data_IF_606088497992
#
_entry.id   IF_606088497992
#
_cell.length_a   1.000
_cell.length_b   1.000
_cell.length_c   1.000
_cell.angle_alpha   90.00
_cell.angle_beta   90.00
_cell.angle_gamma   90.00
#
_symmetry.space_group_name_H-M   'P 1'
#
loop_
_entity.id
_entity.type
_entity.pdbx_description
1 polymer ?
#
# COMPACT_ATOMS: atom_id res chain seq x y z
N UNK A 1 -48.54 -45.57 17.45
CA UNK A 1 -47.53 -44.84 17.72
C UNK A 1 -46.95 -44.10 16.67
N UNK A 2 -47.20 -42.81 16.71
CA UNK A 2 -46.57 -41.70 15.56
C UNK A 2 -45.31 -41.46 16.29
N UNK A 3 -44.27 -41.70 15.12
CA UNK A 3 -43.04 -41.10 15.55
C UNK A 3 -42.56 -40.12 15.18
N UNK A 4 -42.99 -38.87 15.65
CA UNK A 4 -42.43 -37.41 14.92
C UNK A 4 -40.95 -37.94 14.92
N UNK A 5 -40.99 -37.39 13.37
CA UNK A 5 -39.25 -36.95 12.95
C UNK A 5 -38.90 -35.75 13.87
N UNK A 6 -37.72 -36.03 14.94
CA UNK A 6 -37.16 -34.89 15.42
C UNK A 6 -36.76 -33.79 14.47
N UNK A 7 -37.33 -33.34 13.97
CA UNK A 7 -35.87 -31.88 13.32
C UNK A 7 -35.19 -31.84 14.06
N UNK A 8 -34.00 -31.63 13.91
CA UNK A 8 -32.83 -31.24 14.83
C UNK A 8 -33.29 -29.85 15.02
N UNK A 9 -33.31 -28.90 15.97
CA UNK A 9 -33.67 -27.50 16.08
C UNK A 9 -31.75 -27.50 16.13
N UNK A 10 -31.71 -25.99 15.46
CA UNK A 10 -30.49 -25.63 15.68
C UNK A 10 -29.95 -25.48 17.04
N UNK A 11 -30.83 -25.25 18.21
CA UNK A 11 -29.98 -25.22 19.68
C UNK A 11 -29.82 -26.30 19.98
N UNK A 12 -30.10 -27.62 19.08
CA UNK A 12 -30.02 -29.38 19.80
C UNK A 12 -28.39 -29.36 19.23
N UNK A 13 -27.88 -28.52 18.48
CA UNK A 13 -26.27 -29.40 18.51
C UNK A 13 -25.37 -28.57 19.85
N UNK A 14 -24.01 -29.61 19.74
CA UNK A 14 -23.48 -29.66 21.04
C UNK A 14 -22.35 -28.68 20.88
N UNK A 15 -22.18 -28.72 22.31
CA UNK A 15 -20.91 -27.35 22.75
C UNK A 15 -20.35 -27.00 21.73
N UNK A 16 -19.57 -28.14 21.38
CA UNK A 16 -18.00 -28.02 20.36
C UNK A 16 -18.45 -27.68 19.09
N UNK A 17 -19.50 -28.11 18.73
CA UNK A 17 -19.98 -26.89 17.44
C UNK A 17 -19.79 -25.68 17.40
N UNK A 18 -20.56 -25.54 18.31
CA UNK A 18 -20.75 -23.77 18.35
C UNK A 18 -19.21 -23.02 19.45
N UNK A 19 -18.14 -23.88 19.76
CA UNK A 19 -16.85 -23.24 20.29
C UNK A 19 -16.42 -23.29 18.92
N UNK A 20 -16.19 -24.31 17.75
CA UNK A 20 -15.43 -24.17 16.48
C UNK A 20 -16.05 -22.82 15.28
N UNK A 21 -17.13 -22.88 15.84
CA UNK A 21 -17.62 -21.55 15.08
C UNK A 21 -17.59 -20.31 15.78
N UNK A 22 -17.35 -19.83 16.84
CA UNK A 22 -17.03 -19.04 17.64
C UNK A 22 -15.44 -18.47 17.14
N UNK A 23 -14.54 -19.59 17.01
CA UNK A 23 -13.48 -19.74 17.13
C UNK A 23 -13.12 -18.79 14.99
N UNK A 24 -14.25 -18.64 14.63
CA UNK A 24 -14.39 -18.24 13.05
C UNK A 24 -14.85 -16.59 13.35
N UNK A 25 -15.43 -16.25 14.26
CA UNK A 25 -16.29 -14.94 14.32
C UNK A 25 -15.88 -14.18 15.83
N UNK A 26 -15.95 -12.80 15.19
CA UNK A 26 -15.46 -11.77 16.48
C UNK A 26 -16.42 -11.72 17.19
N UNK A 27 -16.19 -10.83 18.53
CA UNK A 27 -16.96 -10.82 19.57
C UNK A 27 -18.25 -10.35 19.18
N UNK A 28 -18.11 -9.04 18.76
CA UNK A 28 -19.57 -8.28 18.14
C UNK A 28 -20.43 -9.43 17.51
N UNK A 29 -20.18 -10.02 16.18
CA UNK A 29 -20.98 -10.93 15.72
C UNK A 29 -21.87 -12.35 16.91
N UNK A 30 -20.67 -13.11 17.55
CA UNK A 30 -21.17 -13.86 18.60
C UNK A 30 -21.89 -13.66 19.25
N UNK A 31 -22.22 -12.40 19.95
CA UNK A 31 -22.78 -11.33 20.84
C UNK A 31 -24.11 -11.39 20.53
N UNK A 32 -23.75 -10.67 19.46
CA UNK A 32 -25.23 -10.31 18.26
C UNK A 32 -26.15 -10.65 17.50
N UNK A 33 -25.01 -12.29 17.58
CA UNK A 33 -26.46 -13.51 16.66
C UNK A 33 -26.53 -14.54 18.15
N UNK A 34 -25.89 -14.92 18.64
CA UNK A 34 -26.21 -15.72 19.60
C UNK A 34 -26.75 -15.41 21.28
N UNK A 35 -25.88 -13.98 21.49
CA UNK A 35 -26.02 -13.73 22.98
C UNK A 35 -27.76 -13.55 23.28
N UNK A 36 -29.16 -12.97 22.37
CA UNK A 36 -30.23 -13.31 22.87
C UNK A 36 -30.82 -14.97 22.81
N UNK A 37 -30.54 -15.52 22.19
CA UNK A 37 -31.20 -17.18 21.54
C UNK A 37 -31.21 -17.52 22.85
N UNK A 38 -30.96 -18.29 23.98
CA UNK A 38 -31.52 -18.50 25.37
C UNK A 38 -30.09 -18.46 26.47
N UNK A 39 -30.57 -19.01 27.54
CA UNK A 39 -29.50 -18.77 28.96
C UNK A 39 -28.56 -19.85 28.32
N UNK A 40 -28.43 -20.99 27.58
CA UNK A 40 -27.89 -21.83 27.18
C UNK A 40 -26.26 -21.34 26.27
N UNK A 41 -27.02 -20.56 25.31
CA UNK A 41 -25.82 -19.79 24.62
C UNK A 41 -25.33 -18.66 25.28
N UNK A 42 -25.71 -18.05 25.73
CA UNK A 42 -25.48 -17.05 26.91
C UNK A 42 -24.28 -17.25 27.73
N UNK A 43 -24.41 -18.37 28.52
CA UNK A 43 -23.49 -19.04 28.97
C UNK A 43 -22.42 -19.72 28.19
N UNK A 44 -22.75 -20.20 27.09
CA UNK A 44 -21.41 -20.74 26.38
C UNK A 44 -20.59 -20.00 25.80
N UNK A 45 -20.94 -18.90 25.41
CA UNK A 45 -20.48 -17.34 24.93
C UNK A 45 -19.58 -17.06 25.87
N UNK A 46 -19.76 -17.12 27.77
CA UNK A 46 -18.90 -16.55 28.78
C UNK A 46 -18.28 -17.69 29.06
N UNK A 47 -18.04 -18.55 28.26
CA UNK A 47 -17.04 -20.06 28.93
C UNK A 47 -16.65 -19.98 27.85
N UNK A 48 -16.10 -18.99 26.47
CA UNK A 48 -14.91 -19.00 25.50
C UNK A 48 -14.17 -18.25 26.57
N UNK A 49 -13.14 -19.40 26.22
CA UNK A 49 -11.33 -19.19 26.83
C UNK A 49 -10.80 -17.89 26.10
N UNK A 50 -11.49 -17.07 25.23
CA UNK A 50 -10.59 -16.03 24.50
C UNK A 50 -11.70 -14.89 23.52
N UNK A 51 -11.13 -13.70 23.77
CA UNK A 51 -12.15 -12.86 22.76
C UNK A 51 -11.38 -11.78 21.77
N UNK A 52 -11.84 -12.11 20.36
CA UNK A 52 -11.34 -11.18 19.68
C UNK A 52 -12.20 -10.23 19.19
N UNK A 53 -12.05 -8.67 20.07
CA UNK A 53 -12.83 -8.02 19.65
C UNK A 53 -12.69 -6.93 18.21
N UNK A 54 -13.79 -6.82 17.85
CA UNK A 54 -13.59 -5.87 16.52
C UNK A 54 -14.91 -4.45 16.88
N UNK A 55 -13.96 -3.27 17.48
CA UNK A 55 -15.09 -2.13 17.36
C UNK A 55 -15.03 -1.24 15.73
N UNK A 56 -15.61 -1.64 14.94
CA UNK A 56 -15.77 -0.69 13.81
C UNK A 56 -17.20 0.24 13.64
N UNK A 57 -17.29 1.18 12.96
CA UNK A 57 -18.09 2.03 12.46
C UNK A 57 -19.43 1.37 12.50
N UNK A 58 -19.94 1.51 14.12
CA UNK A 58 -21.24 1.49 14.43
C UNK A 58 -21.46 2.82 15.02
N UNK A 59 -23.09 3.37 15.30
CA UNK A 59 -23.56 4.66 15.81
C UNK A 59 -22.94 4.91 17.11
N UNK A 60 -22.47 5.84 17.59
CA UNK A 60 -22.36 6.10 19.05
C UNK A 60 -22.87 5.57 19.78
N UNK A 61 -24.41 5.41 20.06
CA UNK A 61 -25.14 4.69 20.87
C UNK A 61 -24.57 3.09 20.56
N UNK A 62 -24.64 2.84 19.68
CA UNK A 62 -23.91 0.93 19.34
C UNK A 62 -22.38 1.01 20.21
N UNK A 63 -21.43 1.61 19.93
CA UNK A 63 -20.30 2.00 20.64
C UNK A 63 -20.24 2.16 21.98
N UNK A 64 -21.21 3.02 22.30
CA UNK A 64 -21.27 3.18 24.05
C UNK A 64 -21.93 1.96 24.55
N UNK A 65 -22.82 0.99 23.83
CA UNK A 65 -23.19 -0.18 24.89
C UNK A 65 -22.38 -0.85 24.66
N UNK A 66 -21.76 -1.56 23.51
CA UNK A 66 -20.58 -2.74 23.92
C UNK A 66 -19.33 -1.81 25.10
N UNK A 67 -19.23 -0.99 24.90
CA UNK A 67 -18.26 -0.28 25.88
C UNK A 67 -19.32 -1.08 27.59
N UNK A 68 -20.02 -0.59 27.53
CA UNK A 68 -20.36 -0.55 28.84
C UNK A 68 -21.44 -2.06 29.52
N UNK A 69 -21.43 -2.34 28.40
CA UNK A 69 -22.55 -4.09 28.39
C UNK A 69 -21.50 -4.85 28.08
N UNK A 70 -20.83 -5.30 26.89
CA UNK A 70 -20.12 -6.32 26.51
C UNK A 70 -18.72 -6.17 27.24
N UNK A 71 -17.93 -4.96 26.58
CA UNK A 71 -16.35 -5.02 27.86
C UNK A 71 -16.17 -5.68 28.92
N UNK A 72 -16.93 -5.16 29.64
CA UNK A 72 -16.81 -5.59 31.19
C UNK A 72 -17.13 -7.40 31.65
N UNK A 73 -17.94 -8.03 30.44
CA UNK A 73 -18.10 -9.13 30.44
C UNK A 73 -17.10 -10.38 30.16
N UNK A 74 -16.51 -9.95 29.10
CA UNK A 74 -15.39 -10.18 28.65
C UNK A 74 -13.89 -9.89 29.09
N UNK A 75 -13.70 -8.57 29.88
CA UNK A 75 -12.37 -8.22 30.10
C UNK A 75 -10.86 -9.02 30.27
N UNK A 76 -11.35 -9.97 30.76
CA UNK A 76 -10.77 -10.36 31.60
C UNK A 76 -10.19 -12.04 30.80
N UNK A 77 -10.81 -12.32 29.45
CA UNK A 77 -10.07 -13.30 28.31
C UNK A 77 -10.15 -12.67 26.83
N UNK A 78 -10.18 -11.52 26.87
CA UNK A 78 -9.88 -10.29 25.89
C UNK A 78 -8.13 -10.60 25.90
N UNK A 79 -8.16 -10.84 24.39
CA UNK A 79 -6.55 -11.67 23.85
C UNK A 79 -6.60 -10.25 22.86
N UNK A 80 -7.58 -9.83 21.93
CA UNK A 80 -7.09 -8.87 21.01
C UNK A 80 -8.12 -7.61 20.62
N UNK A 81 -7.59 -6.72 20.91
CA UNK A 81 -8.53 -5.22 20.55
C UNK A 81 -8.37 -4.64 19.54
N UNK A 82 -9.50 -4.38 18.97
CA UNK A 82 -8.95 -3.79 16.78
C UNK A 82 -10.08 -2.47 17.65
N UNK A 83 -10.13 -1.27 17.38
CA UNK A 83 -10.86 -0.10 17.33
C UNK A 83 -10.98 1.06 16.29
N UNK A 84 -11.61 1.20 15.14
CA UNK A 84 -11.45 1.82 13.63
C UNK A 84 -12.86 2.35 13.64
N UNK A 85 -12.47 4.25 13.64
CA UNK A 85 -14.09 4.77 13.38
C UNK A 85 -13.06 5.56 12.60
N UNK A 86 -14.29 6.22 11.67
CA UNK A 86 -14.65 7.17 10.73
C UNK A 86 -14.77 8.73 11.03
N UNK A 87 -15.16 9.04 11.98
CA UNK A 87 -15.62 9.96 12.00
C UNK A 87 -14.55 10.74 13.23
N UNK A 88 -14.76 12.69 12.97
CA UNK A 88 -13.94 13.59 13.45
C UNK A 88 -14.29 14.00 15.06
N UNK A 89 -14.81 12.95 15.81
CA UNK A 89 -14.65 12.73 17.53
C UNK A 89 -13.84 11.84 18.63
N UNK A 90 -13.08 12.27 19.29
CA UNK A 90 -11.90 11.41 20.01
C UNK A 90 -12.62 10.78 20.92
N UNK A 91 -13.58 9.27 20.03
CA UNK A 91 -13.98 8.15 20.95
C UNK A 91 -13.24 7.62 21.23
N UNK A 92 -11.93 7.16 21.00
CA UNK A 92 -10.81 6.05 21.14
C UNK A 92 -9.88 6.46 22.59
N UNK A 93 -10.05 8.41 22.64
CA UNK A 93 -9.69 8.97 23.67
C UNK A 93 -10.62 8.68 24.88
N UNK A 94 -11.92 9.14 24.85
CA UNK A 94 -13.02 8.24 25.58
C UNK A 94 -12.87 7.07 25.87
N UNK A 95 -12.97 5.65 25.22
CA UNK A 95 -12.22 4.36 25.99
C UNK A 95 -11.51 4.28 26.63
N UNK A 96 -10.54 5.00 26.34
CA UNK A 96 -9.23 4.89 26.89
C UNK A 96 -9.16 5.79 28.04
N UNK A 97 -9.75 6.46 28.38
CA UNK A 97 -10.34 7.29 29.59
C UNK A 97 -11.11 6.42 30.84
N UNK A 98 -12.17 5.86 29.81
CA UNK A 98 -13.01 4.75 30.71
C UNK A 98 -12.18 3.19 31.14
N UNK A 99 -11.28 3.00 30.29
CA UNK A 99 -10.94 1.64 29.97
C UNK A 99 -8.94 1.68 30.31
N UNK A 100 -8.70 1.86 31.27
CA UNK A 100 -6.99 1.26 31.56
C UNK A 100 -6.76 0.02 31.10
N UNK A 101 -5.88 -0.16 29.64
CA UNK A 101 -4.79 -1.53 29.29
C UNK A 101 -5.00 -2.38 30.28
N UNK A 102 -4.43 -2.11 31.79
CA UNK A 102 -4.34 -3.11 32.61
C UNK A 102 -5.33 -3.54 33.23
N UNK A 103 -6.81 -3.55 32.67
CA UNK A 103 -8.00 -4.15 33.29
C UNK A 103 -8.16 -5.00 32.09
N UNK A 104 -7.40 -5.33 31.30
CA UNK A 104 -7.61 -6.35 30.47
C UNK A 104 -5.95 -7.02 30.71
N UNK A 105 -6.61 -8.36 31.57
CA UNK A 105 -4.92 -9.45 31.96
C UNK A 105 -4.34 -10.09 30.87
N UNK A 106 -5.13 -10.68 29.97
CA UNK A 106 -4.87 -11.19 29.04
C UNK A 106 -4.80 -10.60 27.56
N UNK A 107 -4.70 -9.15 27.45
CA UNK A 107 -4.96 -8.35 25.94
C UNK A 107 -3.17 -8.91 25.85
N UNK A 108 -2.85 -8.85 24.34
CA UNK A 108 -1.66 -9.10 24.02
C UNK A 108 -1.81 -8.80 22.66
N UNK A 109 -3.10 -8.22 21.67
CA UNK A 109 -2.91 -7.22 20.30
C UNK A 109 -3.67 -6.31 20.77
N UNK A 110 -3.18 -5.03 20.35
CA UNK A 110 -4.07 -4.12 20.47
C UNK A 110 -3.75 -3.12 18.56
N UNK A 111 -4.87 -2.70 18.60
CA UNK A 111 -4.78 -2.17 17.45
C UNK A 111 -5.98 -0.84 17.13
N UNK A 112 -5.24 0.33 17.03
CA UNK A 112 -6.30 1.73 17.41
C UNK A 112 -5.85 2.27 16.17
N UNK A 113 -6.76 3.10 15.20
CA UNK A 113 -6.90 2.98 14.19
C UNK A 113 -7.68 4.67 13.99
N UNK A 114 -7.45 5.74 13.55
CA UNK A 114 -8.07 7.00 13.52
C UNK A 114 -8.17 7.63 14.89
N UNK A 115 -7.36 7.67 15.70
CA UNK A 115 -6.62 7.99 17.17
C UNK A 115 -6.38 9.57 16.82
N UNK A 116 -6.59 10.64 17.68
CA UNK A 116 -6.37 11.79 17.78
C UNK A 116 -5.08 11.96 18.54
N UNK A 117 -4.29 12.94 18.43
CA UNK A 117 -2.78 13.57 19.35
C UNK A 117 -3.23 13.65 20.42
N UNK A 118 -4.01 14.28 21.12
CA UNK A 118 -4.13 14.57 21.89
C UNK A 118 -4.45 13.39 22.82
N UNK A 119 -5.27 12.37 22.15
CA UNK A 119 -5.44 10.66 22.88
C UNK A 119 -4.58 9.96 22.74
N UNK A 120 -3.24 9.98 21.71
CA UNK A 120 -2.02 9.20 21.72
C UNK A 120 -1.64 9.84 23.01
N UNK A 121 -1.29 11.16 23.49
CA UNK A 121 -1.14 11.61 24.40
C UNK A 121 -1.25 10.98 26.00
N UNK A 122 -2.52 10.14 26.18
CA UNK A 122 -2.96 9.94 27.81
C UNK A 122 -2.63 8.08 27.57
N UNK A 123 -1.68 7.84 26.36
CA UNK A 123 -1.49 6.41 26.63
C UNK A 123 0.06 6.58 27.35
N UNK A 124 0.09 5.67 28.30
CA UNK A 124 1.25 5.58 29.36
C UNK A 124 2.00 4.31 28.75
N UNK A 125 3.79 4.76 28.53
CA UNK A 125 4.55 3.11 28.37
C UNK A 125 4.30 1.64 29.16
N UNK A 126 3.67 1.99 30.52
CA UNK A 126 3.41 1.00 31.58
C UNK A 126 2.47 0.25 31.50
N UNK A 127 1.46 0.85 30.98
CA UNK A 127 -0.05 0.34 29.93
C UNK A 127 0.22 -0.78 28.91
N UNK A 128 1.66 -0.53 27.75
CA UNK A 128 2.18 -1.45 26.70
C UNK A 128 3.04 -2.60 26.71
N UNK A 129 3.60 -2.44 28.35
CA UNK A 129 4.22 -3.93 28.50
C UNK A 129 3.97 -5.14 28.10
N UNK A 130 2.79 -5.27 28.70
CA UNK A 130 2.10 -6.75 28.53
C UNK A 130 1.84 -6.94 26.89
N UNK A 131 1.65 -5.83 25.81
CA UNK A 131 1.41 -6.75 24.66
C UNK A 131 2.33 -7.09 23.87
N UNK A 132 2.25 -7.87 22.78
CA UNK A 132 2.95 -8.62 22.27
C UNK A 132 2.75 -7.49 20.13
N UNK A 133 1.95 -7.06 20.02
CA UNK A 133 1.49 -7.22 19.08
C UNK A 133 0.39 -5.10 19.38
N UNK A 134 1.28 -3.59 18.98
CA UNK A 134 0.98 -3.08 18.70
C UNK A 134 0.92 -2.42 17.69
N UNK A 135 -0.89 -1.79 17.17
CA UNK A 135 -1.08 -1.21 15.72
C UNK A 135 -1.71 0.34 15.97
N UNK A 136 -0.98 1.25 15.45
CA UNK A 136 -1.77 2.64 15.82
C UNK A 136 -1.67 3.25 14.72
N UNK A 137 -2.84 3.66 14.11
CA UNK A 137 -3.08 4.60 12.65
C UNK A 137 -3.75 6.16 13.40
N UNK A 138 -3.69 7.04 13.18
CA UNK A 138 -3.38 8.39 13.81
C UNK A 138 -3.85 9.83 12.49
N UNK A 139 -4.54 10.93 13.10
CA UNK A 139 -4.45 12.19 12.41
C UNK A 139 -3.46 13.23 12.92
N UNK A 140 -2.33 13.19 12.12
CA UNK A 140 -1.03 14.08 12.34
C UNK A 140 -2.11 15.42 11.69
N UNK A 141 -2.29 16.58 12.81
CA UNK A 141 -1.99 18.01 11.99
C UNK A 141 -0.92 18.20 11.44
N UNK A 142 -0.55 18.94 10.99
CA UNK A 142 0.69 19.40 10.49
C UNK A 142 1.93 19.91 11.22
N UNK A 143 3.02 19.18 11.59
CA UNK A 143 4.13 19.70 12.19
C UNK A 143 4.62 19.16 13.20
N UNK A 144 4.06 18.65 14.51
CA UNK A 144 3.55 18.28 15.77
C UNK A 144 5.39 17.18 15.71
N UNK A 145 5.96 17.99 16.88
CA UNK A 145 6.96 17.32 17.95
C UNK A 145 6.30 16.08 19.20
N UNK A 146 5.51 15.66 18.45
CA UNK A 146 4.49 14.64 19.43
C UNK A 146 5.26 13.01 18.75
N UNK A 147 5.28 12.87 17.54
CA UNK A 147 5.43 11.64 16.94
C UNK A 147 6.81 11.39 17.57
N UNK A 148 7.63 12.00 17.83
CA UNK A 148 9.09 11.40 18.49
C UNK A 148 9.27 11.45 19.53
N UNK A 149 8.34 12.38 20.29
CA UNK A 149 8.24 11.55 21.83
C UNK A 149 7.36 9.72 21.70
N UNK A 150 6.09 9.54 21.17
CA UNK A 150 5.83 8.27 21.42
C UNK A 150 6.61 7.78 20.47
N UNK A 151 7.35 7.89 19.53
CA UNK A 151 8.42 6.93 18.85
C UNK A 151 9.87 6.48 19.94
N UNK A 152 10.19 7.67 20.78
CA UNK A 152 11.03 7.43 21.83
C UNK A 152 10.49 6.57 23.08
N UNK A 153 9.51 7.16 23.27
CA UNK A 153 8.67 5.85 24.69
C UNK A 153 8.40 4.77 24.22
N UNK A 154 8.10 4.22 22.78
CA UNK A 154 7.99 2.88 22.15
C UNK A 154 9.49 2.29 21.95
N UNK A 155 10.35 2.91 21.59
CA UNK A 155 11.63 2.57 21.18
C UNK A 155 12.25 1.68 22.62
N UNK A 156 11.86 2.46 23.82
CA UNK A 156 12.32 1.41 25.15
C UNK A 156 11.35 0.06 24.95
N UNK A 157 10.57 -0.28 23.95
CA UNK A 157 9.74 -1.80 24.25
C UNK A 157 10.21 -2.52 23.10
N UNK A 158 11.31 -3.34 23.28
CA UNK A 158 11.95 -3.88 21.97
C UNK A 158 10.99 -4.98 21.61
N UNK A 159 10.12 -5.62 22.61
CA UNK A 159 9.01 -6.73 22.74
C UNK A 159 8.42 -6.60 21.62
N UNK A 160 7.87 -5.40 21.23
CA UNK A 160 6.74 -4.88 19.80
C UNK A 160 6.95 -4.97 18.78
N UNK A 161 6.65 -5.93 17.79
CA UNK A 161 7.43 -5.73 16.57
C UNK A 161 6.47 -5.85 15.68
N UNK A 162 5.34 -5.09 15.47
CA UNK A 162 4.95 -4.28 14.34
C UNK A 162 4.46 -3.47 14.78
N UNK A 163 5.11 -1.78 14.72
CA UNK A 163 4.15 -0.76 14.93
C UNK A 163 4.27 0.06 13.54
N UNK A 164 2.90 0.46 13.34
CA UNK A 164 2.51 0.90 11.87
C UNK A 164 1.72 2.44 12.43
N UNK A 165 2.33 3.15 11.89
CA UNK A 165 2.20 4.15 11.98
C UNK A 165 1.58 5.18 10.90
N UNK A 166 0.29 5.52 10.10
CA UNK A 166 -0.17 6.30 9.07
C UNK A 166 -0.81 7.73 9.93
N UNK A 167 -0.54 8.51 8.84
CA UNK A 167 -1.24 9.58 8.64
C UNK A 167 -2.47 9.65 7.72
N UNK A 168 -3.37 10.59 7.81
CA UNK A 168 -4.12 10.90 7.35
C UNK A 168 -4.27 11.86 6.22
N UNK A 169 -3.83 12.70 6.43
CA UNK A 169 -3.25 13.76 5.56
C UNK A 169 -1.89 14.37 4.47
N UNK A 170 -1.04 13.10 5.39
CA UNK A 170 0.28 12.72 4.62
C UNK A 170 -0.04 11.22 4.52
N UNK A 171 0.10 10.73 3.50
CA UNK A 171 -0.37 9.40 3.24
C UNK A 171 0.77 8.35 3.51
N UNK A 172 1.48 8.87 4.67
CA UNK A 172 2.50 7.97 4.83
C UNK A 172 2.48 6.79 5.72
N UNK A 173 2.24 5.33 5.59
CA UNK A 173 2.98 4.00 6.16
C UNK A 173 4.49 4.48 7.06
N UNK A 174 4.62 4.96 7.73
CA UNK A 174 5.51 4.74 8.91
C UNK A 174 5.34 3.68 9.31
N UNK A 175 6.20 1.91 8.96
CA UNK A 175 6.73 0.94 9.82
C UNK A 175 7.69 1.67 10.19
N UNK A 176 8.28 1.99 11.53
CA UNK A 176 9.19 1.79 12.45
C UNK A 176 9.58 0.95 12.97
N UNK A 177 10.09 0.10 12.68
CA UNK A 177 11.21 -1.53 13.27
C UNK A 177 12.31 -0.47 13.54
N UNK A 178 12.87 -0.77 14.82
CA UNK A 178 13.90 -0.27 15.28
C UNK A 178 15.40 -0.99 15.11
N UNK A 179 15.29 -1.71 13.64
CA UNK A 179 16.34 -2.63 12.99
C UNK A 179 16.80 -1.80 11.74
N UNK A 180 17.90 -1.13 11.55
CA UNK A 180 19.12 -0.76 10.72
C UNK A 180 19.19 -1.88 9.98
N UNK A 181 18.46 -2.94 9.40
CA UNK A 181 18.59 -3.93 8.60
C UNK A 181 17.06 -4.96 8.14
N UNK A 182 16.50 -3.52 8.43
CA UNK A 182 15.63 -3.31 7.37
C UNK A 182 15.52 -2.98 5.57
N UNK A 183 16.75 -1.98 5.59
CA UNK A 183 17.29 -1.96 4.16
C UNK A 183 17.33 -3.23 3.21
N UNK A 184 17.44 -4.64 3.87
CA UNK A 184 17.42 -5.80 3.48
C UNK A 184 15.94 -6.41 3.06
N UNK A 185 14.95 -5.53 3.68
CA UNK A 185 13.69 -6.16 2.44
C UNK A 185 13.37 -5.25 1.04
N UNK A 186 14.66 -5.03 0.34
CA UNK A 186 14.37 -4.50 -0.92
C UNK A 186 13.59 -5.17 -1.36
N UNK A 187 12.07 -5.26 -1.93
CA UNK A 187 11.24 -6.02 -2.37
C UNK A 187 12.37 -5.85 -4.00
N UNK A 188 12.37 -7.30 -4.63
CA UNK A 188 12.80 -7.54 -6.21
C UNK A 188 13.24 -6.57 -6.85
N UNK A 189 12.41 -6.03 -6.96
CA UNK A 189 11.24 -4.60 -8.04
C UNK A 189 11.59 -3.13 -8.10
N UNK A 190 12.56 -2.65 -6.75
CA UNK A 190 12.92 -1.06 -6.53
C UNK A 190 11.84 -0.28 -6.52
N UNK A 191 10.23 0.17 -5.95
CA UNK A 191 9.56 0.68 -5.98
C UNK A 191 9.42 1.61 -4.36
N UNK A 192 9.39 3.13 -4.86
CA UNK A 192 9.34 3.83 -3.77
C UNK A 192 7.68 4.44 -3.96
N UNK A 193 7.25 3.73 -2.38
CA UNK A 193 5.78 4.95 -2.27
C UNK A 193 6.06 5.85 -2.03
N UNK A 194 6.10 7.30 -2.43
CA UNK A 194 5.88 8.65 -1.58
C UNK A 194 7.38 9.59 -1.78
N UNK A 195 7.94 9.91 -2.72
CA UNK A 195 8.66 11.16 -2.70
C UNK A 195 7.52 12.56 -2.27
N UNK A 196 7.62 13.84 -1.96
CA UNK A 196 6.84 14.88 -1.89
C UNK A 196 7.19 15.10 -2.72
N UNK A 197 5.23 15.52 -3.75
CA UNK A 197 4.39 16.22 -4.62
C UNK A 197 5.72 17.39 -4.93
N UNK A 198 6.63 18.05 -4.29
CA UNK A 198 7.73 19.62 -4.18
C UNK A 198 9.17 18.97 -4.48
N UNK A 199 9.55 18.36 -4.96
CA UNK A 199 11.31 17.84 -5.76
C UNK A 199 10.89 19.27 -6.45
N UNK A 200 11.60 20.31 -5.54
CA UNK A 200 12.01 21.55 -6.32
C UNK A 200 12.94 21.07 -8.04
N UNK A 201 11.85 21.18 -9.15
CA UNK A 201 12.94 21.37 -10.18
C UNK A 201 14.11 22.44 -10.00
N UNK A 202 15.25 21.69 -9.97
CA UNK A 202 16.33 22.80 -10.00
C UNK A 202 17.35 21.43 -11.10
N UNK A 203 17.52 22.26 -12.08
CA UNK A 203 18.27 21.66 -12.93
C UNK A 203 20.24 21.28 -12.61
N UNK A 204 20.49 20.44 -12.38
CA UNK A 204 21.64 19.76 -11.74
C UNK A 204 23.05 20.63 -12.65
N UNK A 205 22.57 20.40 -13.37
CA UNK A 205 23.39 20.38 -15.25
C UNK A 205 23.44 20.57 -16.11
N UNK A 206 23.22 22.02 -17.03
CA UNK A 206 23.00 22.15 -18.53
C UNK A 206 23.45 21.24 -19.59
N UNK A 207 24.54 20.44 -19.34
CA UNK A 207 25.53 19.01 -19.68
C UNK A 207 24.92 18.08 -19.85
N UNK A 208 24.17 17.52 -19.00
CA UNK A 208 23.61 16.34 -19.14
C UNK A 208 23.05 15.79 -20.36
N UNK A 209 23.58 14.80 -20.68
CA UNK A 209 22.47 13.91 -22.22
C UNK A 209 22.21 12.73 -22.05
N UNK A 210 21.10 12.83 -22.07
CA UNK A 210 20.57 11.71 -22.31
C UNK A 210 20.10 10.55 -23.66
N UNK A 211 20.35 9.63 -24.33
CA UNK A 211 19.71 8.73 -25.44
C UNK A 211 19.27 7.45 -25.21
N UNK A 212 17.81 8.25 -25.55
CA UNK A 212 17.19 6.52 -25.71
C UNK A 212 17.28 5.37 -26.55
N UNK A 213 18.01 4.73 -26.10
CA UNK A 213 18.43 2.94 -26.91
C UNK A 213 17.66 2.11 -27.16
N UNK A 214 17.46 1.87 -28.31
CA UNK A 214 16.71 0.82 -29.45
C UNK A 214 15.39 1.88 -30.00
N UNK A 215 16.02 2.98 -30.36
CA UNK A 215 14.92 4.03 -30.54
C UNK A 215 14.40 3.97 -31.90
N UNK A 216 14.65 3.04 -32.91
CA UNK A 216 14.23 2.61 -34.32
C UNK A 216 13.31 1.53 -34.23
N UNK A 217 13.49 1.32 -33.23
CA UNK A 217 12.13 0.17 -32.14
C UNK A 217 11.23 0.93 -31.67
N UNK A 218 11.52 1.78 -31.03
CA UNK A 218 10.30 2.36 -30.26
C UNK A 218 9.64 3.32 -31.37
N UNK A 219 10.44 3.66 -32.17
CA UNK A 219 10.01 4.08 -33.50
C UNK A 219 8.36 3.77 -34.41
N UNK A 220 8.86 2.07 -34.32
CA UNK A 220 8.11 1.41 -35.11
C UNK A 220 7.03 1.38 -34.25
N UNK A 221 7.25 0.99 -33.00
CA UNK A 221 5.62 0.79 -31.82
C UNK A 221 4.99 2.05 -31.92
N UNK A 222 5.74 3.63 -31.80
CA UNK A 222 5.46 4.77 -32.10
C UNK A 222 4.17 5.08 -33.22
N UNK A 223 4.55 4.43 -34.67
CA UNK A 223 3.82 4.78 -35.46
C UNK A 223 2.60 3.96 -35.29
N UNK A 224 2.79 2.84 -34.93
CA UNK A 224 1.65 1.67 -34.30
C UNK A 224 0.76 2.28 -33.35
N UNK A 225 0.46 3.28 -32.57
CA UNK A 225 0.41 4.25 -31.12
C UNK A 225 0.66 2.98 -30.39
N UNK A 226 1.56 2.50 -29.67
CA UNK A 226 1.95 2.07 -28.54
C UNK A 226 1.16 1.37 -27.38
N UNK A 227 1.18 0.38 -27.82
CA UNK A 227 0.27 -0.23 -27.05
C UNK A 227 1.28 -1.41 -25.60
N UNK A 228 0.52 -1.11 -24.33
CA UNK A 228 1.20 -1.84 -22.87
C UNK A 228 0.31 -2.46 -22.33
N UNK A 229 0.34 -3.78 -21.70
CA UNK A 229 -0.28 -4.53 -21.14
C UNK A 229 -0.21 -4.19 -19.52
N UNK A 230 -1.46 -3.98 -18.64
CA UNK A 230 -1.34 -4.15 -17.58
C UNK A 230 -1.78 -5.29 -17.01
N UNK A 231 -1.30 -5.67 -15.78
CA UNK A 231 -2.14 -7.08 -15.54
C UNK A 231 -1.97 -7.12 -14.07
N UNK A 232 -2.85 -7.57 -13.03
CA UNK A 232 -2.85 -7.89 -11.64
C UNK A 232 -1.44 -7.60 -11.02
N UNK A 233 -0.48 -8.57 -11.53
CA UNK A 233 0.29 -9.45 -10.80
C UNK A 233 1.49 -7.87 -10.94
N UNK A 234 1.43 -7.14 -12.11
CA UNK A 234 2.17 -6.46 -12.83
C UNK A 234 2.76 -7.16 -13.77
N UNK A 235 2.87 -6.41 -14.53
CA UNK A 235 3.55 -7.01 -16.38
C UNK A 235 5.35 -5.98 -16.54
N UNK A 236 6.10 -6.15 -17.48
CA UNK A 236 7.53 -5.81 -17.57
C UNK A 236 7.32 -4.57 -18.95
N UNK A 237 7.29 -3.52 -19.21
CA UNK A 237 7.36 -2.92 -20.18
C UNK A 237 8.23 -3.69 -21.65
N UNK A 238 7.54 -3.62 -22.75
CA UNK A 238 8.14 -3.65 -24.09
C UNK A 238 7.80 -2.74 -25.05
N UNK A 239 8.90 -2.14 -26.20
CA UNK A 239 9.86 -2.19 -25.35
C UNK A 239 10.72 -1.87 -24.48
N UNK A 240 11.80 -2.49 -24.26
CA UNK A 240 12.43 -2.41 -22.72
C UNK A 240 12.92 -0.52 -22.92
N UNK A 241 12.50 -0.41 -21.52
CA UNK A 241 13.35 1.71 -20.94
C UNK A 241 14.70 1.36 -20.81
N UNK A 242 15.51 2.00 -22.06
CA UNK A 242 16.88 1.75 -21.90
C UNK A 242 17.57 3.03 -22.28
N UNK A 243 18.82 3.76 -21.63
CA UNK A 243 18.94 5.19 -21.80
C UNK A 243 20.61 4.56 -21.64
N UNK A 244 21.33 5.61 -22.24
CA UNK A 244 22.78 5.98 -22.03
C UNK A 244 22.77 7.67 -21.86
N UNK A 245 23.82 7.76 -20.83
CA UNK A 245 23.82 9.42 -20.09
C UNK A 245 24.86 9.62 -20.50
N UNK A 246 25.37 10.60 -20.55
CA UNK A 246 26.78 11.56 -20.84
C UNK A 246 26.86 12.83 -20.47
N UNK A 247 27.59 13.78 -19.55
CA UNK A 247 27.76 14.58 -19.45
C UNK A 247 27.31 14.66 -17.64
N UNK A 248 27.49 14.05 -17.00
CA UNK A 248 27.31 13.92 -15.35
C UNK A 248 28.76 13.66 -14.60
N UNK A 249 29.14 14.66 -13.39
CA UNK A 249 30.39 15.26 -12.75
C UNK A 249 30.97 13.73 -12.25
N UNK A 250 31.89 13.03 -12.86
CA UNK A 250 32.37 11.18 -12.84
C UNK A 250 32.33 10.89 -11.16
N UNK A 251 32.95 11.90 -10.01
CA UNK A 251 32.92 11.74 -8.87
C UNK A 251 31.70 12.21 -8.37
N UNK A 252 30.62 12.48 -8.55
CA UNK A 252 29.13 13.21 -7.99
C UNK A 252 28.41 11.42 -7.85
N UNK A 253 27.48 11.46 -6.65
CA UNK A 253 26.99 10.31 -6.49
C UNK A 253 25.41 10.73 -7.10
N UNK A 254 24.76 9.70 -7.73
CA UNK A 254 24.05 10.29 -8.48
C UNK A 254 22.43 8.89 -8.49
N UNK A 255 21.57 8.93 -8.31
CA UNK A 255 20.36 8.17 -8.19
C UNK A 255 19.68 8.36 -9.49
N UNK A 256 18.96 6.81 -10.28
CA UNK A 256 18.06 7.76 -11.17
C UNK A 256 16.64 6.63 -11.01
N UNK A 257 15.96 7.33 -11.12
CA UNK A 257 14.32 7.30 -10.98
C UNK A 257 13.30 7.09 -12.55
N UNK A 258 12.30 6.62 -12.09
CA UNK A 258 11.24 6.27 -13.62
C UNK A 258 10.14 6.84 -12.77
N UNK A 259 9.26 7.54 -13.82
CA UNK A 259 8.21 7.68 -13.45
C UNK A 259 6.98 7.05 -14.45
N UNK A 260 5.97 7.17 -14.53
CA UNK A 260 5.32 6.86 -15.63
C UNK A 260 3.66 7.79 -15.24
N UNK A 261 3.78 8.82 -16.42
CA UNK A 261 3.24 10.34 -16.36
C UNK A 261 1.97 10.42 -17.05
N UNK A 262 0.36 10.36 -16.83
CA UNK A 262 -0.67 10.83 -17.92
C UNK A 262 -0.40 11.75 -18.89
N UNK A 263 -0.83 11.42 -20.07
CA UNK A 263 -0.73 12.51 -21.05
C UNK A 263 -2.17 13.12 -21.75
N UNK A 264 -2.09 14.06 -21.20
CA UNK A 264 -3.63 14.35 -21.32
C UNK A 264 -4.82 14.32 -20.46
N UNK A 265 -6.00 14.84 -20.24
CA UNK A 265 -6.81 14.08 -19.58
C UNK A 265 -8.32 13.49 -19.73
N UNK A 266 -7.85 12.89 -21.09
CA UNK A 266 -8.86 11.79 -21.76
C UNK A 266 -8.79 10.33 -21.91
N UNK A 267 -10.71 9.90 -21.45
CA UNK A 267 -10.09 8.29 -21.42
C UNK A 267 -10.38 7.89 -23.06
N UNK A 268 -10.04 6.83 -23.61
CA UNK A 268 -10.30 6.56 -24.95
C UNK A 268 -10.95 5.31 -24.99
N UNK A 269 -11.23 4.96 -26.15
CA UNK A 269 -11.39 3.49 -26.48
C UNK A 269 -11.17 3.52 -27.90
N UNK A 270 -11.27 1.63 -28.19
CA UNK A 270 -10.66 1.97 -29.83
C UNK A 270 -11.74 1.16 -30.61
N UNK A 271 -12.37 1.58 -31.45
CA UNK A 271 -13.14 1.06 -32.48
C UNK A 271 -13.02 1.40 -33.45
N UNK A 272 -13.39 0.80 -34.47
CA UNK A 272 -13.32 1.17 -36.33
C UNK A 272 -11.86 0.68 -36.72
N UNK A 273 -10.46 0.42 -36.12
CA UNK A 273 -9.38 0.52 -35.93
C UNK A 273 -8.66 1.43 -35.47
N UNK A 274 -9.13 2.26 -34.95
CA UNK A 274 -8.51 3.43 -34.53
C UNK A 274 -9.16 3.84 -33.03
N UNK A 275 -8.18 4.90 -32.12
CA UNK A 275 -8.84 5.22 -30.84
C UNK A 275 -9.53 6.88 -30.91
N UNK A 276 -10.62 6.63 -29.79
CA UNK A 276 -11.74 7.79 -30.10
C UNK A 276 -11.20 8.44 -28.70
N UNK A 277 -11.93 9.14 -28.52
CA UNK A 277 -12.21 10.27 -27.15
C UNK A 277 -13.53 9.33 -26.74
N UNK A 278 -13.21 8.68 -25.28
CA UNK A 278 -14.80 8.04 -24.87
C UNK A 278 -15.37 9.36 -23.60
N UNK A 279 -14.63 9.59 -23.03
CA UNK A 279 -14.64 10.70 -21.64
C UNK A 279 -13.53 11.31 -21.49
N UNK A 280 -13.77 11.96 -20.09
CA UNK A 280 -12.86 12.21 -19.10
C UNK A 280 -12.18 11.62 -18.51
N UNK A 281 -10.62 11.97 -17.94
CA UNK A 281 -9.88 10.78 -17.31
C UNK A 281 -10.32 10.59 -15.98
N UNK A 282 -10.02 9.50 -15.82
CA UNK A 282 -10.15 9.00 -13.85
C UNK A 282 -9.20 9.68 -13.17
N UNK A 283 -9.56 10.20 -11.80
CA UNK A 283 -8.63 10.70 -11.15
C UNK A 283 -7.17 9.77 -11.30
N UNK A 284 -5.52 10.51 -11.53
CA UNK A 284 -5.25 9.12 -11.30
C UNK A 284 -4.82 9.19 -9.81
N UNK A 285 -4.05 7.77 -9.73
CA UNK A 285 -3.51 7.64 -8.09
C UNK A 285 -2.50 8.06 -8.02
N UNK A 286 -1.63 8.41 -6.67
CA UNK A 286 -0.49 9.22 -6.31
C UNK A 286 0.51 8.53 -6.79
N UNK A 287 1.43 9.31 -7.47
CA UNK A 287 2.74 9.89 -8.17
C UNK A 287 3.51 8.63 -7.55
N UNK A 288 4.19 7.58 -8.54
CA UNK A 288 5.11 6.49 -7.45
C UNK A 288 6.03 6.61 -8.27
N UNK A 289 7.43 6.33 -8.01
CA UNK A 289 8.80 6.18 -8.37
C UNK A 289 9.31 5.11 -8.30
N UNK A 290 9.64 4.53 -9.73
CA UNK A 290 11.00 3.33 -9.68
C UNK A 290 12.46 3.56 -9.56
N UNK A 291 12.90 3.08 -8.50
CA UNK A 291 14.67 3.45 -8.44
C UNK A 291 15.16 2.34 -9.21
N UNK A 292 16.40 2.61 -9.77
CA UNK A 292 17.18 1.85 -10.79
C UNK A 292 17.67 0.80 -9.69
N UNK A 293 17.65 -0.90 -10.17
CA UNK A 293 17.98 -1.95 -9.19
C UNK A 293 19.59 -1.08 -9.11
N UNK A 294 20.33 -0.49 -9.66
CA UNK A 294 21.73 -0.54 -9.02
C UNK A 294 21.80 0.35 -7.83
N UNK A 295 20.82 1.04 -7.70
CA UNK A 295 20.85 2.61 -6.29
C UNK A 295 21.52 3.51 -7.00
N UNK A 296 22.21 4.23 -5.52
CA UNK A 296 23.02 5.45 -5.72
C UNK A 296 24.72 5.13 -6.65
N UNK A 297 24.39 5.18 -7.18
CA UNK A 297 26.29 5.19 -8.13
C UNK A 297 26.83 6.59 -8.52
N UNK A 298 28.53 6.16 -8.70
CA UNK A 298 28.85 7.97 -9.47
C UNK A 298 28.71 7.94 -10.34
N UNK A 299 28.32 9.36 -10.75
CA UNK A 299 28.12 9.42 -12.10
C UNK A 299 29.36 9.13 -13.37
N UNK A 300 30.62 8.35 -13.26
CA UNK A 300 31.11 7.56 -13.83
C UNK A 300 31.10 6.23 -14.08
N UNK A 301 30.15 5.51 -13.01
CA UNK A 301 30.10 4.34 -13.31
C UNK A 301 28.07 4.91 -13.99
N UNK A 302 27.44 5.13 -13.73
CA UNK A 302 26.58 5.55 -15.14
C UNK A 302 26.52 5.67 -16.17
N UNK A 303 27.60 6.72 -16.40
CA UNK A 303 28.13 6.79 -18.30
C UNK A 303 28.99 5.68 -18.21
N UNK A 304 29.30 4.52 -17.79
CA UNK A 304 30.10 3.23 -18.36
C UNK A 304 28.96 2.52 -19.15
N UNK A 305 28.20 2.44 -19.02
CA UNK A 305 27.11 1.25 -20.05
C UNK A 305 26.30 1.88 -20.12
N UNK A 306 24.75 1.26 -21.12
CA UNK A 306 23.56 1.54 -21.30
C UNK A 306 23.04 1.25 -19.86
N UNK A 307 21.74 1.95 -19.25
CA UNK A 307 21.00 1.72 -18.33
C UNK A 307 19.96 0.90 -18.90
N UNK A 308 19.65 0.01 -17.98
CA UNK A 308 18.48 -0.58 -18.58
C UNK A 308 17.06 -1.11 -17.63
N UNK A 309 15.79 -0.56 -17.43
CA UNK A 309 15.12 -0.48 -16.48
C UNK A 309 14.21 -2.00 -16.94
N UNK A 310 14.48 -3.03 -17.00
CA UNK A 310 13.83 -4.26 -17.52
C UNK A 310 13.03 -5.31 -16.51
N UNK A 311 13.62 -4.47 -14.93
CA UNK A 311 12.63 -4.72 -14.24
C UNK A 311 11.52 -4.36 -13.82
N UNK A 312 11.36 -2.83 -13.90
CA UNK A 312 9.71 -1.82 -14.18
C UNK A 312 8.74 -2.86 -14.38
N UNK A 313 8.04 -2.93 -13.45
CA UNK A 313 6.47 -3.59 -13.80
C UNK A 313 5.26 -2.66 -13.64
N UNK A 314 4.28 -2.39 -14.45
CA UNK A 314 3.43 -1.99 -14.41
C UNK A 314 1.94 -2.61 -14.07
N UNK A 315 0.73 -1.79 -13.64
CA UNK A 315 -0.42 -2.89 -12.97
C UNK A 315 -1.61 -1.88 -13.03
N UNK A 316 -2.74 -2.52 -12.42
CA UNK A 316 -3.76 -2.04 -12.47
C UNK A 316 -4.93 -1.88 -11.21
N UNK A 317 -3.83 -2.55 -10.00
CA UNK A 317 -4.24 -2.89 -8.94
C UNK A 317 -3.54 -3.27 -7.32
N UNK A 318 -2.19 -3.42 -7.98
CA UNK A 318 -1.34 -3.94 -6.87
C UNK A 318 -0.59 -2.78 -6.71
N UNK A 319 -0.39 -2.05 -4.58
CA UNK A 319 0.27 -1.20 -4.09
C UNK A 319 1.72 -1.74 -4.68
N UNK A 320 2.28 -2.84 -5.02
CA UNK A 320 3.60 -3.02 -5.11
C UNK A 320 3.96 -2.62 -6.73
N UNK A 321 3.46 -2.06 -7.46
CA UNK A 321 4.31 -1.80 -8.54
C UNK A 321 3.45 -0.20 -8.92
N UNK A 322 3.95 -0.15 -10.50
CA UNK A 322 3.62 1.33 -10.83
C UNK A 322 2.11 1.30 -11.49
N UNK A 323 0.95 2.18 -10.93
CA UNK A 323 -0.39 1.67 -11.39
C UNK A 323 -0.96 2.89 -12.19
N UNK A 324 -1.74 2.22 -13.26
CA UNK A 324 -1.54 3.08 -14.16
C UNK A 324 -3.29 2.52 -14.68
N UNK A 325 -4.24 3.58 -15.01
CA UNK A 325 -5.49 3.01 -15.68
C UNK A 325 -5.23 2.48 -16.97
N UNK A 326 -5.91 2.09 -17.38
CA UNK A 326 -6.42 1.07 -18.58
C UNK A 326 -7.44 2.36 -19.23
N UNK A 327 -6.87 1.94 -21.07
CA UNK A 327 -7.65 3.30 -21.52
C UNK A 327 -6.99 4.54 -21.36
N UNK A 328 -5.81 4.86 -21.16
CA UNK A 328 -5.60 6.20 -20.70
C UNK A 328 -3.76 6.16 -21.50
N UNK A 329 -3.67 7.25 -22.18
CA UNK A 329 -2.43 7.68 -22.42
C UNK A 329 -1.31 8.11 -21.13
N UNK A 330 0.08 7.74 -21.68
CA UNK A 330 1.15 7.86 -20.73
C UNK A 330 2.57 8.10 -21.58
N UNK A 331 3.48 8.27 -20.67
CA UNK A 331 4.91 9.07 -20.85
C UNK A 331 5.95 8.74 -19.82
N UNK A 332 6.89 7.78 -20.32
CA UNK A 332 7.90 7.74 -19.29
C UNK A 332 9.21 8.66 -18.76
N UNK A 333 9.41 9.04 -17.81
CA UNK A 333 9.89 10.09 -17.21
C UNK A 333 11.00 9.54 -16.81
N UNK A 334 12.67 9.66 -17.11
CA UNK A 334 13.51 9.49 -16.43
C UNK A 334 13.78 10.78 -15.20
N UNK A 335 14.59 10.96 -14.12
CA UNK A 335 14.78 11.27 -13.65
C UNK A 335 16.23 10.93 -12.80
N UNK A 336 16.72 12.25 -13.16
CA UNK A 336 18.88 12.04 -12.27
C UNK A 336 18.88 13.05 -11.32
N UNK A 337 18.97 11.98 -10.24
CA UNK A 337 18.90 12.74 -8.49
C UNK A 337 20.13 12.90 -8.20
N UNK A 338 20.98 14.04 -7.90
CA UNK A 338 22.49 14.79 -7.52
C UNK A 338 21.96 14.19 -6.34
N UNK A 339 22.20 12.90 -5.54
CA UNK A 339 22.34 12.43 -3.88
C UNK A 339 23.22 11.36 -3.58
N UNK A 340 23.89 11.77 -2.13
CA UNK A 340 24.31 10.70 -1.70
C UNK A 340 23.79 9.62 -0.50
N UNK A 341 22.12 9.81 -0.37
CA UNK A 341 21.70 8.65 0.16
C UNK A 341 20.09 9.55 -0.37
N UNK A 342 19.37 8.25 -0.03
CA UNK A 342 17.87 7.82 -0.49
C UNK A 342 17.03 9.25 0.79
N UNK A 343 17.79 9.39 1.99
CA UNK A 343 16.80 10.15 2.77
C UNK A 343 16.90 11.58 2.50
N UNK A 344 17.98 12.07 1.75
CA UNK A 344 17.95 13.50 0.93
C UNK A 344 17.38 13.77 0.05
N UNK A 345 16.40 12.77 -0.80
CA UNK A 345 16.32 13.51 -1.98
C UNK A 345 14.85 14.59 -1.85
N UNK A 346 14.02 14.57 -0.84
CA UNK A 346 13.20 15.46 -1.30
C UNK A 346 14.25 17.26 -1.13
N UNK A 347 15.77 17.02 -1.11
CA UNK A 347 16.08 18.32 -0.96
C UNK A 347 16.33 18.33 -2.27
N UNK A 348 16.74 17.33 -2.92
CA UNK A 348 18.32 17.46 -4.22
C UNK A 348 17.59 17.54 -5.60
N UNK A 349 18.99 18.30 -5.84
CA UNK A 349 18.60 18.86 -6.74
C UNK A 349 18.76 17.53 -8.50
N UNK A 350 17.56 17.97 -9.45
CA UNK A 350 17.13 16.84 -10.45
C UNK A 350 17.18 17.10 -11.71
N UNK A 351 17.56 16.05 -12.89
CA UNK A 351 16.98 16.78 -14.11
C UNK A 351 16.33 15.90 -14.73
N UNK A 352 15.24 15.93 -15.37
CA UNK A 352 14.30 15.32 -16.03
C UNK A 352 13.98 15.13 -17.41
N UNK A 353 13.97 13.84 -17.86
CA UNK A 353 14.53 13.57 -19.45
C UNK A 353 12.89 12.63 -19.67
N UNK A 354 12.46 13.29 -20.89
CA UNK A 354 11.43 12.55 -21.79
C UNK A 354 11.35 12.47 -23.02
N UNK A 355 11.21 11.11 -23.71
CA UNK A 355 11.05 11.04 -25.13
C UNK A 355 9.36 10.55 -25.50
N UNK A 356 9.22 10.86 -26.31
CA UNK A 356 8.03 11.63 -27.33
C UNK A 356 7.77 10.05 -28.00
N UNK A 357 8.49 9.14 -28.31
CA UNK A 357 8.49 7.97 -28.56
C UNK A 357 8.23 6.91 -27.48
N UNK A 358 8.04 7.39 -26.48
CA UNK A 358 7.77 6.02 -25.25
C UNK A 358 6.49 6.35 -25.04
N UNK A 359 5.48 7.34 -25.80
CA UNK A 359 4.45 7.41 -25.24
C UNK A 359 3.23 5.89 -25.62
N UNK A 360 2.65 5.58 -24.70
CA UNK A 360 2.13 4.47 -24.58
C UNK A 360 0.56 4.58 -24.51
N UNK A 361 -0.29 3.84 -25.13
CA UNK A 361 -1.58 3.60 -24.55
C UNK A 361 -1.60 2.04 -23.11
N UNK A 362 -2.18 2.27 -22.06
CA UNK A 362 -2.40 1.57 -21.51
C UNK A 362 -3.22 0.28 -21.74
N UNK A 363 -3.45 -0.64 -21.80
CA UNK A 363 -4.47 -1.46 -22.01
C UNK A 363 -4.33 -3.37 -21.06
N UNK A 364 -5.48 -3.72 -21.06
CA UNK A 364 -5.62 -4.95 -19.85
C UNK A 364 -5.36 -5.77 -21.13
N UNK A 365 -5.75 -5.92 -22.37
CA UNK A 365 -5.92 -6.71 -23.60
C UNK A 365 -5.15 -5.92 -24.72
N UNK A 366 -4.21 -6.59 -25.70
CA UNK A 366 -4.06 -5.58 -26.83
C UNK A 366 -5.47 -5.08 -27.47
N UNK A 367 -5.68 -4.09 -28.58
CA UNK A 367 -6.42 -3.45 -29.31
C UNK A 367 -6.06 -3.39 -30.24
N UNK A 368 -5.04 -2.33 -30.80
CA UNK A 368 -4.37 -2.83 -32.30
C UNK A 368 -4.28 -4.48 -32.76
N UNK A 369 -4.55 -4.70 -33.73
CA UNK A 369 -3.73 -6.27 -34.15
C UNK A 369 -2.61 -6.52 -34.51
N UNK A 370 -2.08 -5.03 -35.25
CA UNK A 370 -0.68 -4.51 -35.43
C UNK A 370 0.35 -4.31 -34.63
N UNK A 371 0.11 -3.89 -33.37
CA UNK A 371 0.47 -3.98 -32.19
C UNK A 371 1.14 -5.30 -31.59
N UNK A 372 0.15 -6.18 -31.99
CA UNK A 372 -0.04 -7.85 -31.53
C UNK A 372 1.28 -8.32 -32.39
N UNK A 373 0.56 -8.51 -33.43
CA UNK A 373 1.98 -8.84 -34.63
C UNK A 373 3.43 -8.38 -34.38
N UNK A 374 3.35 -7.08 -34.18
CA UNK A 374 4.97 -6.56 -33.88
C UNK A 374 5.11 -7.02 -32.49
N UNK A 375 4.62 -7.14 -31.32
CA UNK A 375 5.27 -7.50 -30.09
C UNK A 375 5.40 -8.96 -30.26
N UNK A 376 4.87 -9.97 -30.84
CA UNK A 376 5.36 -11.53 -31.28
C UNK A 376 6.29 -11.43 -31.98
N UNK A 377 6.45 -10.53 -33.26
CA UNK A 377 7.72 -10.29 -34.40
C UNK A 377 9.41 -9.82 -33.17
N UNK A 378 9.05 -8.93 -32.56
CA UNK A 378 9.86 -7.99 -31.91
C UNK A 378 10.27 -8.70 -30.25
N UNK A 379 9.33 -9.36 -29.61
CA UNK A 379 9.49 -9.40 -28.32
C UNK A 379 10.59 -11.01 -28.34
N UNK A 380 11.62 -11.46 -28.00
CA UNK A 380 12.20 -12.34 -27.47
C UNK A 380 11.52 -13.26 -26.87
N UNK A 381 10.66 -12.92 -25.86
CA UNK A 381 9.87 -13.83 -24.99
C UNK A 381 8.42 -14.07 -25.37
N UNK A 382 8.34 -13.91 -26.93
CA UNK A 382 6.89 -14.06 -27.82
C UNK A 382 7.82 -15.19 -28.81
N UNK A 383 8.51 -15.49 -29.10
CA UNK A 383 9.13 -16.48 -30.12
C UNK A 383 8.29 -17.52 -30.42
N UNK A 384 7.36 -18.37 -29.41
CA UNK A 384 6.44 -19.35 -29.37
C UNK A 384 5.59 -19.12 -30.30
N UNK A 385 5.23 -17.71 -30.63
CA UNK A 385 4.08 -17.24 -31.44
C UNK A 385 4.26 -16.82 -32.68
N UNK A 386 5.11 -16.82 -33.06
CA UNK A 386 5.70 -16.74 -34.38
C UNK A 386 5.59 -17.82 -35.57
N UNK A 387 5.00 -18.93 -35.54
CA UNK A 387 4.41 -19.75 -36.54
C UNK A 387 3.49 -20.19 -36.11
N UNK A 388 2.35 -19.47 -35.66
CA UNK A 388 0.76 -19.93 -35.70
C UNK A 388 -0.15 -18.88 -36.13
#
# INVERSE_FOLDING_TARGET
MIQRSMSTQFEDFANEVFYDVFDYMDTYDIFNSFGDINKRFYKLILSKSKFHCKLFDKSLSKFLFYCENVIPLIKDQLVSLKIERVKERDDIGTFLIYYQLQMFPRLSSLTLKNISEYSLKSIKIDQLVSLKHLSIVFFASSGSFSIKNLFNMISTLPHLKPLIFTDHYTVDEFIVDSDVQRLEKFNSDGLFQLFPSNIKRQEINSKIEVRLEEIDLWNIFKVLETEMIITRTGRRLFPTFAVTITGLEPNINYMLLLDIVPVGDNQYIYEDSKWHIAGKAMPHSFKRYYVHSNGVQMGLQWMKDCVQFNKVKITNHSREHIILNSMHPYQISLHIVETSDIGSITSAKYNTFTFDETVFMAVTSYKNPDVTHAKICYNPFAMALRGI
#
